data_IF_541177804731
#
_entry.id   IF_541177804731
#
_cell.length_a   1.000
_cell.length_b   1.000
_cell.length_c   1.000
_cell.angle_alpha   90.00
_cell.angle_beta   90.00
_cell.angle_gamma   90.00
#
_symmetry.space_group_name_H-M   'P 1'
#
loop_
_entity.id
_entity.type
_entity.pdbx_description
1 polymer ?
#
# COMPACT_ATOMS: atom_id res chain seq x y z
N UNK A 1 -40.20 36.31 -48.92
CA UNK A 1 -39.68 35.36 -49.38
C UNK A 1 -38.38 34.97 -48.32
N UNK A 2 -38.29 34.04 -47.01
CA UNK A 2 -37.09 34.27 -46.58
C UNK A 2 -36.51 32.53 -46.91
N UNK A 3 -35.43 32.55 -46.61
CA UNK A 3 -34.47 31.33 -47.19
C UNK A 3 -33.86 30.50 -46.15
N UNK A 4 -34.30 29.29 -46.97
CA UNK A 4 -34.41 28.28 -46.24
C UNK A 4 -32.73 27.79 -45.71
N UNK A 5 -32.78 27.03 -44.60
CA UNK A 5 -31.66 26.70 -43.60
C UNK A 5 -31.06 25.61 -44.61
N UNK A 6 -29.91 25.37 -44.73
CA UNK A 6 -29.37 23.85 -44.93
C UNK A 6 -29.30 23.09 -43.93
N UNK A 7 -29.81 21.72 -44.45
CA UNK A 7 -29.77 20.14 -44.37
C UNK A 7 -29.01 20.30 -42.83
N UNK A 8 -29.24 19.25 -41.63
CA UNK A 8 -28.30 18.64 -40.83
C UNK A 8 -28.04 17.67 -40.89
N UNK A 9 -26.47 17.46 -41.38
CA UNK A 9 -26.33 16.22 -41.76
C UNK A 9 -25.84 15.56 -40.39
N UNK A 10 -26.83 14.89 -39.51
CA UNK A 10 -26.79 13.66 -39.03
C UNK A 10 -25.39 12.82 -39.16
N UNK A 11 -24.25 12.92 -38.52
CA UNK A 11 -23.11 11.96 -38.46
C UNK A 11 -23.57 10.74 -37.65
N UNK A 12 -24.31 9.76 -38.71
CA UNK A 12 -24.49 8.16 -38.45
C UNK A 12 -23.04 7.62 -37.50
N UNK A 13 -22.80 7.66 -36.58
CA UNK A 13 -21.53 6.92 -36.02
C UNK A 13 -22.17 5.22 -36.53
N UNK A 14 -20.70 5.00 -36.81
CA UNK A 14 -20.53 3.07 -37.46
C UNK A 14 -20.82 2.40 -35.92
N UNK A 15 -21.86 1.33 -36.42
CA UNK A 15 -22.59 0.19 -35.10
C UNK A 15 -21.26 -0.52 -34.98
N UNK A 16 -20.08 -0.52 -33.84
CA UNK A 16 -19.39 -0.91 -33.13
C UNK A 16 -19.11 -2.63 -33.47
N UNK A 17 -20.28 -3.58 -33.59
CA UNK A 17 -19.82 -4.86 -34.83
C UNK A 17 -19.41 -4.75 -35.85
N UNK A 18 -19.21 -4.16 -36.51
CA UNK A 18 -18.71 -4.01 -37.75
C UNK A 18 -17.05 -3.70 -37.68
N UNK A 19 -16.64 -2.41 -36.66
CA UNK A 19 -15.41 -2.50 -36.44
C UNK A 19 -14.49 -3.70 -35.64
N UNK A 20 -15.19 -4.57 -35.03
CA UNK A 20 -14.78 -5.40 -33.76
C UNK A 20 -14.17 -6.66 -34.70
N UNK A 21 -14.95 -6.92 -36.13
CA UNK A 21 -14.74 -8.18 -36.68
C UNK A 21 -13.65 -7.55 -37.62
N UNK A 22 -13.07 -6.46 -37.75
CA UNK A 22 -12.31 -6.01 -38.95
C UNK A 22 -10.93 -6.09 -38.08
N UNK A 23 -10.36 -6.42 -36.26
CA UNK A 23 -9.57 -6.47 -35.76
C UNK A 23 -9.31 -7.71 -35.50
N UNK A 24 -10.28 -8.71 -35.77
CA UNK A 24 -10.28 -9.84 -34.91
C UNK A 24 -10.55 -10.50 -33.50
N UNK A 25 -11.06 -9.32 -33.05
CA UNK A 25 -11.51 -9.42 -31.66
C UNK A 25 -13.37 -9.90 -31.83
N UNK A 26 -13.54 -11.27 -30.73
CA UNK A 26 -14.81 -11.68 -31.15
C UNK A 26 -15.75 -10.38 -29.39
N UNK A 27 -16.84 -10.38 -29.89
CA UNK A 27 -17.87 -9.61 -29.31
C UNK A 27 -17.82 -10.30 -27.84
N UNK A 28 -17.68 -11.50 -27.85
CA UNK A 28 -17.86 -12.46 -26.48
C UNK A 28 -16.73 -12.11 -25.30
N UNK A 29 -15.01 -11.48 -26.17
CA UNK A 29 -13.91 -11.53 -25.74
C UNK A 29 -13.72 -10.21 -24.89
N UNK A 30 -14.42 -9.14 -25.71
CA UNK A 30 -14.60 -7.55 -25.89
C UNK A 30 -15.56 -7.33 -24.39
N UNK A 31 -16.72 -8.37 -24.53
CA UNK A 31 -17.79 -8.28 -23.43
C UNK A 31 -16.73 -9.03 -22.13
N UNK A 32 -16.58 -9.89 -22.40
CA UNK A 32 -15.94 -10.45 -20.64
C UNK A 32 -14.92 -9.63 -20.36
N UNK A 33 -13.68 -8.77 -21.24
CA UNK A 33 -12.81 -8.06 -20.45
C UNK A 33 -13.44 -6.71 -19.82
N UNK A 34 -14.79 -6.23 -20.93
CA UNK A 34 -15.02 -4.87 -20.24
C UNK A 34 -16.03 -5.28 -18.86
N UNK A 35 -16.86 -6.53 -18.30
CA UNK A 35 -17.24 -6.77 -17.22
C UNK A 35 -16.15 -6.67 -16.35
N UNK A 36 -14.99 -7.73 -16.46
CA UNK A 36 -14.08 -7.42 -15.17
C UNK A 36 -13.27 -6.44 -15.27
N UNK A 37 -13.26 -5.41 -16.10
CA UNK A 37 -12.84 -4.02 -15.91
C UNK A 37 -13.98 -3.27 -15.02
N UNK A 38 -15.26 -3.22 -15.46
CA UNK A 38 -16.55 -2.93 -14.05
C UNK A 38 -16.44 -3.45 -13.17
N UNK A 39 -16.09 -4.62 -12.80
CA UNK A 39 -15.57 -5.70 -11.64
C UNK A 39 -14.40 -5.05 -10.88
N UNK A 40 -13.25 -4.79 -11.49
CA UNK A 40 -12.22 -4.35 -11.07
C UNK A 40 -12.49 -2.60 -10.47
N UNK A 41 -12.99 -1.73 -11.27
CA UNK A 41 -13.43 -0.78 -11.10
C UNK A 41 -14.22 -0.28 -9.37
N UNK A 42 -15.45 -1.38 -9.96
CA UNK A 42 -16.52 -1.71 -8.85
C UNK A 42 -16.34 -2.00 -7.58
N UNK A 43 -15.59 -2.99 -7.07
CA UNK A 43 -14.71 -3.77 -5.84
C UNK A 43 -13.59 -2.93 -5.80
N UNK A 44 -12.54 -3.79 -6.32
CA UNK A 44 -11.39 -3.01 -6.03
C UNK A 44 -10.76 -1.53 -6.24
N UNK A 45 -11.45 -0.61 -6.89
CA UNK A 45 -11.18 0.87 -6.70
C UNK A 45 -12.44 1.24 -5.94
N UNK A 46 -13.53 0.71 -5.73
CA UNK A 46 -14.54 0.94 -5.13
C UNK A 46 -15.75 2.38 -5.78
N UNK A 47 -15.25 2.92 -6.85
CA UNK A 47 -15.73 3.93 -7.91
C UNK A 47 -17.39 3.81 -7.63
N UNK A 48 -17.66 5.05 -8.13
CA UNK A 48 -19.58 5.49 -8.30
C UNK A 48 -19.40 5.55 -9.90
N UNK A 49 -20.65 5.36 -10.12
CA UNK A 49 -20.81 5.07 -11.39
C UNK A 49 -20.52 6.04 -12.34
N UNK A 50 -20.23 7.35 -12.05
CA UNK A 50 -20.21 8.48 -12.54
C UNK A 50 -18.52 8.48 -13.00
N UNK A 51 -17.31 7.78 -12.06
CA UNK A 51 -16.10 7.98 -11.44
C UNK A 51 -15.76 6.26 -12.69
N UNK A 52 -16.67 5.42 -12.75
CA UNK A 52 -16.50 4.00 -13.28
C UNK A 52 -16.56 4.37 -14.69
N UNK A 53 -17.27 5.37 -15.38
CA UNK A 53 -17.53 5.94 -16.71
C UNK A 53 -16.41 6.65 -17.06
N UNK A 54 -15.81 7.75 -15.86
CA UNK A 54 -14.84 8.28 -16.16
C UNK A 54 -13.40 7.79 -16.54
N UNK A 55 -13.48 6.83 -15.43
CA UNK A 55 -12.13 5.82 -15.91
C UNK A 55 -11.77 4.94 -16.84
N UNK A 56 -13.15 4.78 -17.40
CA UNK A 56 -13.58 3.37 -18.76
C UNK A 56 -13.00 4.31 -19.74
N UNK A 57 -14.03 6.12 -19.98
CA UNK A 57 -13.48 6.69 -20.97
C UNK A 57 -11.91 7.17 -21.08
N UNK A 58 -11.09 7.41 -20.11
CA UNK A 58 -9.47 7.88 -19.82
C UNK A 58 -9.13 6.67 -20.10
N UNK A 59 -9.41 5.30 -20.35
CA UNK A 59 -8.89 4.58 -20.91
C UNK A 59 -9.48 3.84 -22.20
N UNK A 60 -9.97 5.01 -23.27
CA UNK A 60 -10.31 4.42 -24.46
C UNK A 60 -12.00 3.92 -24.42
N UNK A 61 -12.46 3.61 -23.28
CA UNK A 61 -13.81 2.92 -23.57
C UNK A 61 -15.00 4.21 -23.50
N UNK A 62 -15.90 4.33 -24.44
CA UNK A 62 -16.96 5.25 -24.04
C UNK A 62 -18.37 4.78 -23.90
N UNK A 63 -19.05 4.77 -22.45
CA UNK A 63 -20.13 3.62 -22.31
C UNK A 63 -20.95 4.76 -21.55
N UNK A 64 -22.86 5.14 -22.11
CA UNK A 64 -23.50 5.26 -21.14
C UNK A 64 -23.91 5.18 -20.67
N UNK A 65 -24.45 5.78 -19.15
CA UNK A 65 -24.38 5.42 -17.94
C UNK A 65 -25.42 4.35 -17.41
N UNK A 66 -26.23 4.37 -18.64
CA UNK A 66 -27.63 3.72 -18.85
C UNK A 66 -26.85 2.02 -19.54
N UNK A 67 -25.92 2.03 -20.17
CA UNK A 67 -24.74 1.20 -20.46
C UNK A 67 -24.58 0.59 -19.40
N UNK A 68 -24.02 1.21 -18.52
CA UNK A 68 -23.20 0.56 -17.30
C UNK A 68 -23.99 0.07 -16.29
N UNK A 69 -25.35 0.59 -15.96
CA UNK A 69 -25.77 0.34 -15.29
C UNK A 69 -26.45 -1.09 -15.81
N UNK A 70 -26.76 -1.24 -17.02
CA UNK A 70 -27.28 -2.51 -17.25
C UNK A 70 -26.50 -3.76 -17.11
N UNK A 71 -25.45 -3.81 -17.74
CA UNK A 71 -24.23 -4.35 -17.59
C UNK A 71 -24.07 -4.92 -16.04
N UNK A 72 -23.67 -3.61 -15.44
CA UNK A 72 -23.56 -3.90 -13.57
C UNK A 72 -25.05 -4.97 -13.20
N UNK A 73 -26.36 -4.93 -13.58
CA UNK A 73 -26.98 -5.41 -12.95
C UNK A 73 -27.35 -6.98 -13.67
N UNK A 74 -26.49 -7.12 -15.59
CA UNK A 74 -26.59 -8.62 -15.62
C UNK A 74 -25.23 -9.20 -15.07
N UNK A 75 -24.37 -8.81 -14.19
CA UNK A 75 -23.35 -9.49 -13.83
C UNK A 75 -23.50 -9.41 -11.89
N UNK A 76 -24.50 -9.08 -11.88
CA UNK A 76 -24.86 -8.70 -9.98
C UNK A 76 -24.38 -8.25 -9.41
N UNK A 77 -23.46 -6.73 -9.77
CA UNK A 77 -23.49 -5.87 -9.21
C UNK A 77 -24.41 -5.22 -8.38
N UNK A 78 -25.10 -5.13 -7.95
CA UNK A 78 -26.26 -3.99 -7.19
C UNK A 78 -25.46 -3.27 -6.28
N UNK A 79 -25.82 -1.56 -6.49
CA UNK A 79 -25.27 -1.03 -5.19
C UNK A 79 -26.46 -1.06 -4.21
N UNK A 80 -26.93 -0.98 -4.22
CA UNK A 80 -28.04 -1.20 -2.88
C UNK A 80 -28.95 -2.70 -3.05
N UNK A 81 -28.49 -3.36 -1.98
CA UNK A 81 -29.75 -4.77 -1.87
C UNK A 81 -31.00 -4.85 -1.40
N UNK A 82 -31.79 -4.73 -2.12
CA UNK A 82 -33.37 -4.75 -1.29
C UNK A 82 -34.12 -5.98 -0.84
N UNK A 83 -33.47 -7.16 -1.61
CA UNK A 83 -34.24 -8.08 -1.45
C UNK A 83 -33.61 -8.89 0.80
N UNK A 84 -35.14 -9.07 0.92
CA UNK A 84 -34.61 -9.42 2.25
C UNK A 84 -34.23 -10.47 2.20
N UNK A 85 -33.77 -11.43 1.58
CA UNK A 85 -33.30 -13.13 1.53
C UNK A 85 -31.96 -13.08 1.03
N UNK A 86 -31.37 -12.39 0.43
CA UNK A 86 -30.45 -11.67 -0.48
C UNK A 86 -29.05 -10.93 0.74
N UNK A 87 -30.15 -10.25 1.21
CA UNK A 87 -29.69 -9.41 2.31
C UNK A 87 -29.21 -10.21 3.48
N UNK A 88 -30.09 -11.61 3.97
CA UNK A 88 -29.87 -12.55 4.73
C UNK A 88 -28.77 -13.24 4.34
N UNK A 89 -28.38 -14.08 3.26
CA UNK A 89 -27.34 -14.59 2.54
C UNK A 89 -26.44 -13.56 2.56
N UNK A 90 -26.53 -13.00 2.64
CA UNK A 90 -24.70 -12.22 2.62
C UNK A 90 -24.27 -11.53 3.76
N UNK A 91 -25.43 -11.72 4.65
CA UNK A 91 -25.04 -11.26 6.04
C UNK A 91 -24.54 -12.51 6.73
N UNK A 92 -24.95 -13.51 6.26
CA UNK A 92 -24.57 -14.80 7.04
C UNK A 92 -23.03 -15.39 6.29
N UNK A 93 -22.64 -14.99 5.10
CA UNK A 93 -21.36 -15.31 4.32
C UNK A 93 -20.38 -14.19 5.30
N UNK A 94 -21.07 -12.81 5.19
CA UNK A 94 -20.20 -12.34 5.98
C UNK A 94 -19.82 -12.22 7.29
N UNK A 95 -20.75 -12.78 7.97
CA UNK A 95 -20.53 -13.04 9.52
C UNK A 95 -19.30 -14.54 9.22
N UNK A 96 -19.57 -15.88 8.58
CA UNK A 96 -18.27 -16.53 8.98
C UNK A 96 -16.91 -15.97 8.37
N UNK A 97 -17.01 -14.60 6.96
CA UNK A 97 -15.43 -14.34 6.75
C UNK A 97 -15.45 -13.32 7.85
N UNK A 98 -16.12 -12.77 8.87
CA UNK A 98 -15.82 -11.49 10.24
C UNK A 98 -15.26 -12.68 10.84
N UNK A 99 -15.81 -13.58 11.27
CA UNK A 99 -15.83 -14.43 12.50
C UNK A 99 -14.06 -15.43 12.07
N UNK A 100 -13.71 -15.70 10.73
CA UNK A 100 -12.33 -16.10 10.09
C UNK A 100 -11.74 -14.70 10.56
N UNK A 101 -12.43 -13.55 10.17
CA UNK A 101 -11.29 -12.71 10.21
C UNK A 101 -10.65 -11.93 11.92
N UNK A 102 -11.67 -12.43 12.56
CA UNK A 102 -11.42 -11.44 14.11
C UNK A 102 -10.50 -13.01 14.57
N UNK A 103 -10.84 -14.41 14.28
CA UNK A 103 -9.55 -15.53 14.95
C UNK A 103 -8.88 -15.58 14.26
N UNK A 104 -8.46 -14.87 12.97
CA UNK A 104 -6.88 -14.01 12.58
C UNK A 104 -6.50 -12.89 13.60
N UNK A 105 -7.45 -12.09 13.99
CA UNK A 105 -7.30 -10.85 14.69
C UNK A 105 -7.00 -9.51 13.68
N UNK A 106 -7.09 -9.73 12.19
CA UNK A 106 -6.48 -9.02 11.25
C UNK A 106 -7.88 -7.81 11.04
N UNK A 107 -8.52 -7.87 11.50
CA UNK A 107 -9.51 -7.08 11.80
C UNK A 107 -9.97 -6.51 12.76
N UNK A 108 -9.30 -6.77 14.10
CA UNK A 108 -9.42 -6.17 15.18
C UNK A 108 -9.20 -4.64 15.37
N UNK A 109 -7.59 -4.33 14.58
CA UNK A 109 -8.05 -2.68 14.77
C UNK A 109 -8.37 -1.93 14.00
N UNK A 110 -9.23 -2.60 13.08
CA UNK A 110 -10.22 -1.89 11.59
C UNK A 110 -10.96 -1.12 12.81
N UNK A 111 -10.93 -0.09 12.37
CA UNK A 111 -12.44 0.96 12.76
C UNK A 111 -13.71 0.42 11.56
N UNK A 112 -14.67 0.89 11.98
CA UNK A 112 -16.23 0.52 11.12
C UNK A 112 -15.99 0.86 9.82
N UNK A 113 -15.19 1.80 9.17
CA UNK A 113 -15.54 2.60 7.96
C UNK A 113 -14.44 1.76 7.24
N UNK A 114 -13.31 0.95 7.33
CA UNK A 114 -12.02 0.43 7.32
C UNK A 114 -12.53 -1.09 6.94
N UNK A 115 -12.88 -1.69 7.91
CA UNK A 115 -14.20 -2.69 8.07
C UNK A 115 -14.89 -2.73 6.38
N UNK A 116 -16.26 -1.91 5.94
CA UNK A 116 -17.05 -1.95 5.48
C UNK A 116 -16.37 -1.45 4.11
N UNK A 117 -15.28 -0.86 3.85
CA UNK A 117 -13.86 -1.12 2.55
C UNK A 117 -13.28 -2.24 2.66
N UNK A 118 -12.88 -2.84 3.67
CA UNK A 118 -12.50 -4.23 3.35
C UNK A 118 -13.26 -5.16 2.94
N UNK A 119 -14.44 -5.42 3.51
CA UNK A 119 -15.08 -6.25 2.91
C UNK A 119 -15.64 -5.97 1.60
N UNK A 120 -16.13 -5.19 1.14
CA UNK A 120 -15.98 -4.67 -0.38
C UNK A 120 -15.16 -4.84 -1.16
N UNK A 121 -13.69 -5.04 -0.88
CA UNK A 121 -12.62 -4.87 -1.65
C UNK A 121 -12.26 -6.67 -1.77
N UNK A 122 -13.13 -7.55 -0.84
CA UNK A 122 -13.00 -8.61 -1.05
C UNK A 122 -14.82 -9.51 -1.75
N UNK A 123 -15.46 -8.22 -2.69
CA UNK A 123 -16.53 -8.58 -2.92
C UNK A 123 -17.87 -8.64 -2.54
N UNK A 124 -17.66 -8.48 -1.06
CA UNK A 124 -19.37 -8.50 -0.42
C UNK A 124 -19.55 -7.27 -0.34
N UNK A 125 -21.45 -7.18 -0.63
CA UNK A 125 -22.06 -6.00 -0.94
C UNK A 125 -22.78 -6.05 0.65
N UNK A 126 -22.28 -4.98 0.95
CA UNK A 126 -22.55 -4.81 3.25
C UNK A 126 -23.67 -3.95 2.77
N UNK A 127 -24.79 -3.96 3.58
CA UNK A 127 -25.82 -2.59 3.31
C UNK A 127 -25.41 -1.88 4.74
N UNK A 128 -25.86 -2.73 6.05
CA UNK A 128 -24.63 -2.05 7.48
C UNK A 128 -24.10 -3.03 8.36
N UNK A 129 -22.69 -2.22 8.50
CA UNK A 129 -22.03 -3.58 9.30
C UNK A 129 -21.96 -3.52 10.72
N UNK A 130 -22.80 -2.73 11.14
CA UNK A 130 -23.19 -2.72 12.41
C UNK A 130 -23.82 -3.57 13.30
N UNK A 131 -25.27 -3.50 11.90
CA UNK A 131 -26.03 -4.78 11.97
C UNK A 131 -25.27 -6.66 12.46
N UNK A 132 -24.10 -6.72 11.52
CA UNK A 132 -23.67 -8.34 11.12
C UNK A 132 -22.67 -7.63 12.65
N UNK A 133 -21.86 -6.93 13.00
CA UNK A 133 -20.90 -6.70 14.29
C UNK A 133 -21.35 -7.11 15.24
N UNK A 134 -22.85 -5.98 15.48
CA UNK A 134 -23.54 -6.51 16.88
C UNK A 134 -24.05 -8.02 16.75
N UNK A 135 -24.40 -8.57 16.23
CA UNK A 135 -24.51 -9.82 16.11
C UNK A 135 -23.83 -10.97 16.37
N UNK A 136 -22.08 -10.34 16.48
CA UNK A 136 -21.08 -11.23 16.30
C UNK A 136 -20.05 -10.44 17.87
N UNK A 137 -20.29 -11.28 19.07
CA UNK A 137 -19.91 -10.98 20.86
C UNK A 137 -19.72 -9.49 20.79
N UNK A 138 -21.20 -8.64 21.26
CA UNK A 138 -21.04 -7.45 21.52
C UNK A 138 -19.46 -7.04 22.68
N UNK A 139 -19.25 -8.23 23.63
CA UNK A 139 -18.09 -8.29 24.58
C UNK A 139 -17.05 -7.61 24.28
N UNK A 140 -15.96 -8.10 23.16
CA UNK A 140 -15.06 -7.89 22.67
C UNK A 140 -15.27 -6.41 21.69
N UNK A 141 -16.30 -6.21 21.47
CA UNK A 141 -16.28 -4.79 20.64
C UNK A 141 -16.35 -3.53 21.53
N UNK A 142 -16.79 -4.08 22.69
CA UNK A 142 -16.95 -2.86 24.16
C UNK A 142 -15.65 -2.65 24.81
N UNK A 143 -15.43 -4.39 25.03
CA UNK A 143 -13.95 -4.33 25.51
C UNK A 143 -12.92 -3.80 24.83
N UNK A 144 -12.68 -3.81 23.66
CA UNK A 144 -11.71 -3.15 22.72
C UNK A 144 -11.84 -1.89 22.99
N UNK A 145 -13.00 -1.24 23.15
CA UNK A 145 -13.48 0.41 22.99
C UNK A 145 -12.86 0.90 24.02
N UNK A 146 -13.06 0.24 25.24
CA UNK A 146 -12.40 0.69 26.54
C UNK A 146 -10.91 0.38 26.53
N UNK A 147 -10.61 -0.63 26.15
CA UNK A 147 -8.88 -0.31 25.84
C UNK A 147 -8.35 0.31 25.46
N UNK A 148 -8.47 1.05 24.16
CA UNK A 148 -8.37 1.74 22.85
C UNK A 148 -8.32 2.99 24.02
N UNK A 149 -9.26 2.85 24.84
CA UNK A 149 -8.98 4.65 25.57
C UNK A 149 -8.27 4.58 26.95
N UNK A 150 -7.84 3.34 27.45
CA UNK A 150 -7.21 3.46 28.83
C UNK A 150 -5.73 2.71 28.49
N UNK A 151 -5.39 1.94 27.55
CA UNK A 151 -3.65 1.64 27.96
C UNK A 151 -3.38 2.12 26.33
N UNK A 152 -3.94 3.35 25.81
CA UNK A 152 -2.83 4.13 25.10
C UNK A 152 -1.93 5.29 25.51
N UNK A 153 -1.89 5.57 27.21
CA UNK A 153 -0.66 6.09 28.09
C UNK A 153 0.23 5.51 28.89
N UNK A 154 -0.20 4.21 28.84
CA UNK A 154 0.87 2.70 29.81
C UNK A 154 1.49 2.26 28.74
N UNK A 155 1.28 1.46 27.57
CA UNK A 155 1.70 0.92 26.82
C UNK A 155 3.28 1.55 25.82
N UNK A 156 3.12 2.92 25.95
CA UNK A 156 4.40 3.45 25.70
C UNK A 156 5.55 3.37 26.57
N UNK A 157 5.49 3.10 27.45
CA UNK A 157 6.33 2.99 28.72
C UNK A 157 7.26 1.75 28.64
N UNK A 158 6.82 0.33 28.53
CA UNK A 158 7.41 -0.98 28.52
C UNK A 158 6.72 -1.90 27.43
N UNK A 159 7.31 -1.58 26.45
CA UNK A 159 7.75 -2.60 24.92
C UNK A 159 9.48 -2.87 25.50
N UNK A 160 8.98 -4.08 25.15
CA UNK A 160 10.03 -5.40 25.40
C UNK A 160 11.40 -4.40 24.44
N UNK A 161 12.92 -4.44 25.02
CA UNK A 161 13.74 -3.88 23.87
C UNK A 161 13.45 -5.05 22.70
N UNK A 162 13.17 -6.04 23.12
CA UNK A 162 13.28 -7.02 21.94
C UNK A 162 12.02 -7.17 20.62
N UNK A 163 10.65 -6.45 21.47
CA UNK A 163 9.90 -6.76 20.63
C UNK A 163 9.86 -5.11 20.12
N UNK A 164 10.42 -4.21 20.41
CA UNK A 164 11.15 -2.59 19.31
C UNK A 164 11.89 -2.96 18.35
N UNK A 165 13.03 -4.01 19.22
CA UNK A 165 13.69 -4.30 18.01
C UNK A 165 13.63 -4.99 16.50
N UNK A 166 12.42 -6.28 16.80
CA UNK A 166 11.91 -6.60 15.83
C UNK A 166 10.85 -5.86 14.76
N UNK A 167 10.28 -5.43 15.62
CA UNK A 167 9.43 -4.25 14.36
C UNK A 167 10.03 -3.39 13.99
N UNK A 168 11.30 -2.15 14.44
CA UNK A 168 12.23 -2.18 14.02
C UNK A 168 12.64 -2.63 12.63
N UNK A 169 13.36 -3.94 12.59
CA UNK A 169 14.19 -4.56 12.05
C UNK A 169 12.82 -4.80 10.85
N UNK A 170 11.70 -5.57 11.12
CA UNK A 170 10.78 -5.06 9.51
C UNK A 170 10.17 -4.38 9.56
N UNK A 171 9.79 -2.95 9.99
CA UNK A 171 10.08 -1.51 9.60
C UNK A 171 11.41 -1.05 9.03
N UNK A 172 12.27 -1.37 9.45
CA UNK A 172 13.65 -0.99 8.68
C UNK A 172 14.52 -1.67 7.90
N UNK A 173 14.24 -3.04 7.70
CA UNK A 173 14.55 -3.57 6.50
C UNK A 173 13.76 -3.40 5.12
N UNK A 174 12.63 -2.45 5.34
CA UNK A 174 11.85 -1.46 4.31
C UNK A 174 12.13 -0.41 4.04
N UNK A 175 12.64 -0.01 5.53
CA UNK A 175 13.08 1.77 5.88
C UNK A 175 14.64 1.89 6.27
N UNK A 176 15.73 1.20 5.49
CA UNK A 176 16.70 1.50 5.94
C UNK A 176 16.85 3.15 6.14
N UNK A 177 16.79 3.84 7.31
CA UNK A 177 17.21 4.65 7.51
C UNK A 177 18.66 5.65 7.16
N UNK A 178 19.04 5.41 6.07
CA UNK A 178 19.87 6.20 5.06
C UNK A 178 19.77 6.74 3.82
N UNK A 179 20.09 7.52 4.02
CA UNK A 179 20.17 8.44 2.77
C UNK A 179 19.79 7.94 1.53
N UNK A 180 20.45 6.94 1.52
CA UNK A 180 20.47 6.11 0.25
C UNK A 180 19.26 5.46 -0.21
N UNK A 181 18.44 4.77 0.77
CA UNK A 181 17.40 4.29 0.88
C UNK A 181 16.04 5.07 0.51
N UNK A 182 16.25 6.34 1.47
CA UNK A 182 14.88 7.25 0.80
C UNK A 182 15.06 8.06 -0.28
N UNK A 183 16.27 8.08 -0.85
CA UNK A 183 17.08 8.65 -1.96
C UNK A 183 16.14 7.36 -3.33
N UNK A 184 16.49 6.40 -3.19
CA UNK A 184 16.23 5.47 -4.14
C UNK A 184 14.84 5.43 -4.24
N UNK A 185 14.02 5.11 -3.10
CA UNK A 185 12.27 5.29 -2.90
C UNK A 185 11.93 6.48 -3.71
N UNK A 186 12.45 7.46 -3.45
CA UNK A 186 11.63 8.84 -4.02
C UNK A 186 12.40 8.56 -5.92
N UNK A 187 13.61 8.55 -6.21
CA UNK A 187 13.68 7.83 -7.88
C UNK A 187 12.86 7.00 -8.25
N UNK A 188 12.89 5.97 -7.73
CA UNK A 188 11.64 4.95 -7.99
C UNK A 188 9.99 5.64 -8.10
N UNK A 189 9.62 6.08 -6.92
CA UNK A 189 8.14 6.65 -7.31
C UNK A 189 8.11 7.84 -8.23
N UNK A 190 9.32 8.45 -8.68
CA UNK A 190 9.19 9.31 -9.72
C UNK A 190 9.05 8.46 -11.13
N UNK A 191 10.00 7.09 -11.34
CA UNK A 191 10.16 6.44 -12.58
C UNK A 191 8.74 5.60 -12.86
N UNK A 192 7.72 5.16 -11.63
CA UNK A 192 6.52 4.62 -12.00
C UNK A 192 5.60 5.69 -11.44
N UNK A 193 5.53 6.76 -11.41
CA UNK A 193 4.27 7.50 -11.41
C UNK A 193 4.65 8.86 -13.18
N UNK A 194 5.80 9.00 -12.99
CA UNK A 194 6.36 9.69 -14.04
C UNK A 194 5.92 11.29 -13.44
N UNK A 195 5.66 11.28 -12.47
CA UNK A 195 5.59 12.34 -12.17
C UNK A 195 6.13 12.99 -11.24
N UNK A 196 6.78 14.45 -11.55
CA UNK A 196 8.10 14.99 -10.64
C UNK A 196 7.31 16.43 -9.99
N UNK A 197 7.29 16.09 -8.59
CA UNK A 197 6.53 17.00 -7.51
C UNK A 197 7.41 18.68 -7.98
N UNK A 198 7.22 19.63 -7.62
CA UNK A 198 7.25 20.60 -7.74
C UNK A 198 8.17 21.45 -6.50
N UNK A 199 8.31 20.88 -5.17
CA UNK A 199 8.73 21.10 -4.06
C UNK A 199 8.23 20.04 -3.26
N UNK A 200 9.31 19.59 -1.96
CA UNK A 200 9.12 18.12 -1.17
C UNK A 200 9.04 19.15 0.06
N UNK A 201 8.67 18.04 0.55
CA UNK A 201 8.58 18.98 2.63
C UNK A 201 8.52 17.72 3.25
N UNK A 202 9.90 17.53 3.63
CA UNK A 202 10.23 16.28 4.51
C UNK A 202 10.25 16.96 6.44
N UNK A 203 10.49 15.83 6.90
CA UNK A 203 10.90 16.10 8.18
C UNK A 203 12.57 16.49 8.45
N UNK A 204 12.82 17.03 10.01
CA UNK A 204 14.20 17.37 9.87
C UNK A 204 15.00 16.32 9.96
N UNK A 205 15.53 15.85 9.37
CA UNK A 205 16.33 14.61 8.98
C UNK A 205 17.89 14.41 8.50
N UNK A 206 18.73 14.26 8.64
CA UNK A 206 19.72 13.95 8.23
C UNK A 206 20.23 13.12 6.72
N UNK A 207 18.71 12.30 7.01
CA UNK A 207 18.46 11.21 5.90
C UNK A 207 17.63 11.99 4.11
N UNK A 208 17.30 13.24 4.63
CA UNK A 208 17.06 13.59 3.67
C UNK A 208 17.30 14.50 2.26
N UNK A 209 18.47 14.68 2.89
CA UNK A 209 19.65 15.10 1.75
C UNK A 209 19.66 15.42 0.58
N UNK A 210 20.13 13.39 0.34
CA UNK A 210 20.52 13.06 -1.01
C UNK A 210 19.12 13.00 -1.52
N UNK A 211 17.80 13.11 -1.09
CA UNK A 211 16.79 13.26 -2.28
C UNK A 211 16.52 14.95 -2.52
N UNK A 212 17.05 15.73 -1.18
CA UNK A 212 16.83 17.30 -1.59
C UNK A 212 17.82 17.57 -2.57
N UNK A 213 19.07 16.85 -2.96
CA UNK A 213 20.12 17.45 -3.70
C UNK A 213 19.69 16.64 -5.13
N UNK A 214 19.02 15.28 -5.29
CA UNK A 214 18.65 14.58 -6.80
C UNK A 214 17.11 15.53 -7.10
N UNK A 215 16.45 15.97 -6.52
CA UNK A 215 15.03 17.06 -6.73
C UNK A 215 16.06 18.08 -6.81
N UNK A 216 16.68 18.67 -6.49
CA UNK A 216 17.50 19.82 -7.42
C UNK A 216 18.00 19.69 -8.67
N UNK A 217 18.51 19.12 -8.86
CA UNK A 217 18.79 18.73 -9.84
C UNK A 217 18.02 18.30 -11.52
N UNK A 218 17.06 17.46 -10.78
CA UNK A 218 16.44 17.05 -11.41
C UNK A 218 15.08 18.55 -12.38
N UNK A 219 15.15 19.61 -11.20
CA UNK A 219 14.81 20.73 -11.62
C UNK A 219 15.66 21.67 -11.99
N UNK A 220 16.60 21.67 -11.80
CA UNK A 220 17.65 22.95 -12.39
C UNK A 220 17.66 23.05 -13.72
N UNK A 221 17.31 22.03 -14.41
CA UNK A 221 16.94 22.29 -16.14
C UNK A 221 15.84 22.78 -16.47
N UNK A 222 14.73 22.70 -16.10
CA UNK A 222 13.63 22.92 -16.29
C UNK A 222 13.07 24.40 -15.68
N UNK A 223 13.80 25.01 -15.22
CA UNK A 223 13.72 26.31 -14.38
C UNK A 223 14.91 27.25 -14.03
N UNK A 224 14.88 28.47 -14.98
CA UNK A 224 16.01 29.48 -14.54
C UNK A 224 15.58 30.18 -13.39
N UNK A 225 17.16 29.63 -12.82
CA UNK A 225 17.15 30.42 -11.61
C UNK A 225 16.45 29.91 -10.45
N UNK A 226 16.35 28.63 -10.34
CA UNK A 226 15.81 27.94 -9.11
C UNK A 226 16.62 27.90 -8.10
N UNK A 227 16.31 28.45 -6.74
CA UNK A 227 16.76 28.25 -6.08
C UNK A 227 16.43 26.83 -5.07
N UNK A 228 17.56 26.21 -4.67
CA UNK A 228 17.08 24.75 -3.58
C UNK A 228 15.73 25.37 -2.67
N UNK A 229 15.45 26.36 -1.88
CA UNK A 229 14.54 26.97 -1.02
C UNK A 229 13.28 26.84 -1.70
N UNK A 230 13.15 26.91 -3.42
CA UNK A 230 12.01 27.17 -4.01
C UNK A 230 11.60 25.66 -4.02
N UNK A 231 11.84 24.65 -4.30
CA UNK A 231 11.81 23.65 -4.13
C UNK A 231 11.83 22.45 -3.07
N UNK A 232 12.41 22.88 -1.91
CA UNK A 232 12.86 21.81 -0.79
C UNK A 232 12.76 22.79 0.67
N UNK A 233 11.25 22.20 1.02
CA UNK A 233 10.61 23.02 2.58
C UNK A 233 10.73 22.02 3.72
N UNK A 234 11.38 22.40 5.04
CA UNK A 234 11.41 21.68 5.92
C UNK A 234 9.67 22.15 6.26
N UNK A 235 9.17 20.75 6.96
CA UNK A 235 7.81 21.18 7.59
C UNK A 235 8.14 21.11 9.54
N UNK A 236 6.86 21.86 9.92
CA UNK A 236 7.25 21.98 11.10
C UNK A 236 5.92 20.99 11.93
N UNK A 237 6.09 19.83 13.33
CA UNK A 237 5.38 19.36 13.83
C UNK A 237 3.96 19.66 13.62
N UNK A 238 3.22 20.15 13.11
CA UNK A 238 2.10 20.74 13.06
C UNK A 238 1.29 20.66 11.30
N UNK A 239 2.17 20.45 10.96
CA UNK A 239 2.28 20.45 9.06
C UNK A 239 2.06 19.04 8.95
N UNK A 240 3.12 17.98 9.63
CA UNK A 240 2.92 16.44 9.40
C UNK A 240 1.92 15.60 9.63
N UNK A 241 1.04 17.03 10.20
CA UNK A 241 -0.32 15.77 11.24
C UNK A 241 -0.89 14.82 10.62
N UNK A 242 -0.98 15.03 8.81
CA UNK A 242 -1.26 13.68 7.85
C UNK A 242 -1.12 12.76 7.90
N UNK A 243 0.52 13.07 7.86
CA UNK A 243 1.27 11.94 7.20
C UNK A 243 1.33 11.48 8.68
N UNK A 244 1.54 11.64 9.90
CA UNK A 244 1.87 11.45 11.54
C UNK A 244 0.62 10.33 11.35
N UNK A 245 -0.90 10.92 11.65
CA UNK A 245 -2.33 10.46 11.65
C UNK A 245 -2.49 9.47 10.72
N UNK A 246 -1.66 9.38 9.26
CA UNK A 246 -1.67 8.02 8.94
C UNK A 246 -1.01 7.01 9.47
N UNK A 247 0.21 6.66 9.68
CA UNK A 247 0.85 5.91 10.49
C UNK A 247 0.54 5.61 11.87
N UNK A 248 -0.28 6.19 12.63
CA UNK A 248 -0.57 6.36 13.66
C UNK A 248 -2.11 5.15 13.31
N UNK A 249 -2.90 5.62 12.29
CA UNK A 249 -3.90 4.46 12.03
C UNK A 249 -3.05 3.35 11.38
N UNK A 250 -2.37 3.13 10.70
CA UNK A 250 -1.67 1.83 9.86
C UNK A 250 -1.46 1.12 11.33
N UNK A 251 -0.73 1.56 12.61
CA UNK A 251 0.12 0.79 13.44
C UNK A 251 -0.89 0.40 14.16
N UNK A 252 -2.39 1.38 14.16
CA UNK A 252 -3.53 0.68 15.33
C UNK A 252 -4.63 -0.24 14.94
N UNK A 253 -4.30 -0.69 13.62
CA UNK A 253 -4.64 -0.91 12.58
C UNK A 253 -4.51 -2.42 12.39
N UNK A 254 -3.41 -2.58 12.03
CA UNK A 254 -2.59 -3.73 11.55
C UNK A 254 -1.00 -3.68 12.28
N UNK A 255 -0.15 -2.88 12.32
CA UNK A 255 0.96 -3.51 12.88
C UNK A 255 1.06 -3.88 14.20
N UNK A 256 -0.28 -3.62 15.30
CA UNK A 256 -0.58 -4.16 16.38
C UNK A 256 -0.73 -5.22 16.82
N UNK A 257 -0.79 -6.19 15.38
CA UNK A 257 -0.88 -7.54 15.71
C UNK A 257 0.05 -8.16 15.64
N UNK A 258 0.89 -7.62 14.74
CA UNK A 258 2.61 -8.12 14.54
C UNK A 258 2.97 -7.81 15.69
N UNK A 259 3.43 -6.89 16.23
CA UNK A 259 3.45 -6.39 18.11
C UNK A 259 3.07 -7.50 18.99
N UNK A 260 2.38 -7.40 19.42
CA UNK A 260 1.60 -8.05 20.39
C UNK A 260 2.24 -9.89 20.08
N UNK A 261 1.84 -10.36 19.09
CA UNK A 261 2.75 -11.25 18.23
C UNK A 261 3.98 -11.83 18.59
N UNK A 262 4.96 -10.63 18.39
CA UNK A 262 6.42 -10.95 18.49
C UNK A 262 6.31 -11.07 20.13
N UNK A 263 5.95 -10.16 20.48
CA UNK A 263 6.07 -9.87 22.38
C UNK A 263 5.56 -11.08 23.00
N UNK A 264 4.72 -11.84 22.42
CA UNK A 264 4.28 -12.94 23.03
C UNK A 264 5.56 -14.28 22.45
N UNK A 265 5.63 -14.01 21.50
CA UNK A 265 6.85 -14.73 21.38
C UNK A 265 7.98 -14.95 21.84
N UNK A 266 8.30 -14.00 22.35
CA UNK A 266 9.78 -13.39 22.93
C UNK A 266 9.17 -13.93 24.58
N UNK A 267 8.31 -13.34 24.89
CA UNK A 267 8.03 -13.90 26.28
C UNK A 267 7.65 -15.58 27.03
N UNK A 268 7.09 -16.17 25.53
CA UNK A 268 6.95 -17.14 25.40
C UNK A 268 8.43 -18.38 25.55
N UNK A 269 9.30 -17.54 25.05
CA UNK A 269 10.92 -18.25 24.88
C UNK A 269 11.21 -18.69 23.90
N UNK A 270 10.71 -18.32 22.85
CA UNK A 270 10.24 -18.97 21.13
C UNK A 270 11.25 -18.31 20.35
N UNK A 271 11.58 -17.13 21.21
CA UNK A 271 12.37 -15.82 20.17
C UNK A 271 13.53 -15.27 21.32
N UNK A 272 15.15 -15.75 20.66
CA UNK A 272 16.13 -15.11 20.78
C UNK A 272 16.70 -14.36 20.21
N UNK A 273 17.09 -12.90 20.72
CA UNK A 273 17.37 -11.76 19.78
C UNK A 273 19.20 -11.88 19.35
N UNK A 274 19.75 -13.05 20.08
CA UNK A 274 21.25 -13.07 19.57
C UNK A 274 21.27 -14.27 18.63
N UNK A 275 20.24 -15.22 18.37
CA UNK A 275 19.90 -16.24 17.71
C UNK A 275 20.65 -15.68 15.98
N UNK A 276 20.98 -15.92 15.64
CA UNK A 276 20.77 -15.66 13.99
C UNK A 276 19.59 -16.60 13.20
N UNK A 277 19.61 -17.94 13.56
CA UNK A 277 18.49 -18.48 12.97
C UNK A 277 17.25 -18.12 12.99
N UNK A 278 17.02 -17.45 14.89
CA UNK A 278 15.43 -16.77 14.79
C UNK A 278 15.56 -15.38 13.87
N UNK A 279 16.52 -14.86 13.68
CA UNK A 279 16.06 -13.91 12.94
C UNK A 279 16.12 -14.10 11.93
N UNK A 280 17.10 -14.85 11.47
CA UNK A 280 16.74 -15.14 9.28
C UNK A 280 15.25 -15.19 9.90
N UNK A 281 15.29 -16.69 10.29
CA UNK A 281 13.36 -17.60 10.03
C UNK A 281 12.29 -16.21 10.15
N UNK A 282 12.33 -15.38 11.44
CA UNK A 282 11.62 -14.30 11.51
C UNK A 282 11.45 -13.61 10.08
N UNK A 283 12.41 -13.49 9.02
CA UNK A 283 12.60 -12.75 8.09
C UNK A 283 11.96 -12.87 7.13
N UNK A 284 12.30 -14.19 6.70
CA UNK A 284 11.83 -15.02 5.80
C UNK A 284 10.19 -15.45 5.96
N UNK A 285 10.02 -15.57 6.74
CA UNK A 285 8.16 -15.95 7.19
C UNK A 285 7.34 -14.37 7.08
N UNK A 286 8.10 -13.48 8.34
CA UNK A 286 7.11 -12.42 8.99
C UNK A 286 6.99 -11.15 7.64
N UNK A 287 8.25 -10.96 6.96
CA UNK A 287 8.56 -10.13 5.84
C UNK A 287 7.37 -10.12 4.91
N UNK A 288 7.42 -11.02 3.95
CA UNK A 288 6.12 -11.01 3.21
C UNK A 288 5.27 -11.11 3.46
N UNK A 289 4.78 -11.69 4.49
CA UNK A 289 3.19 -11.67 5.24
C UNK A 289 3.05 -9.90 5.47
N UNK A 290 3.96 -8.99 5.94
CA UNK A 290 3.51 -7.91 6.25
C UNK A 290 3.38 -7.15 5.30
N UNK A 291 4.42 -7.23 4.19
CA UNK A 291 4.49 -6.66 2.85
C UNK A 291 2.76 -6.82 2.23
N UNK A 292 2.32 -8.01 2.01
CA UNK A 292 1.13 -8.74 1.83
C UNK A 292 0.00 -7.67 2.17
N UNK A 293 -0.01 -8.03 3.58
CA UNK A 293 -0.63 -7.06 4.66
C UNK A 293 -0.36 -5.39 4.83
N UNK A 294 0.10 -4.98 4.66
CA UNK A 294 0.15 -3.55 4.12
C UNK A 294 -0.11 -3.11 3.16
N UNK A 295 0.26 -3.96 1.77
CA UNK A 295 0.02 -3.55 0.38
C UNK A 295 -2.05 -3.59 0.61
N UNK A 296 -2.28 -4.54 1.57
CA UNK A 296 -3.82 -4.77 1.65
C UNK A 296 -4.20 -3.86 1.98
N UNK A 297 -3.52 -3.18 3.21
CA UNK A 297 -4.25 -1.88 3.76
C UNK A 297 -4.41 -0.55 3.22
N UNK A 298 -2.99 -0.42 2.38
CA UNK A 298 -2.76 1.01 1.83
C UNK A 298 -4.32 0.56 0.40
N UNK A 299 -4.39 -0.30 0.09
CA UNK A 299 -5.75 -0.08 -1.00
C UNK A 299 -7.11 0.06 -0.24
N UNK A 300 -7.25 -0.77 1.15
CA UNK A 300 -8.37 -0.11 1.58
C UNK A 300 -8.22 1.27 2.59
N UNK A 301 -7.42 1.98 2.40
CA UNK A 301 -7.52 3.43 3.11
C UNK A 301 -7.36 4.07 1.65
N UNK A 302 -6.77 4.04 0.61
CA UNK A 302 -7.00 4.67 -0.75
C UNK A 302 -8.34 5.28 -1.01
N UNK A 303 -8.81 4.01 -1.04
CA UNK A 303 -10.29 3.85 -1.29
C UNK A 303 -11.47 4.10 -0.36
N UNK A 304 -11.06 4.49 0.37
CA UNK A 304 -11.75 5.31 1.53
C UNK A 304 -12.42 6.87 0.86
N UNK A 305 -13.61 6.93 1.23
CA UNK A 305 -13.78 8.45 0.76
C UNK A 305 -13.32 9.70 1.97
N UNK A 306 -12.89 10.50 1.96
CA UNK A 306 -12.83 11.71 2.54
C UNK A 306 -13.97 12.48 2.46
N UNK A 307 -14.63 12.21 3.67
CA UNK A 307 -15.82 12.71 3.99
C UNK A 307 -15.79 14.68 3.53
N UNK A 308 -17.01 15.55 3.23
CA UNK A 308 -16.74 16.84 3.01
C UNK A 308 -16.48 17.40 4.38
N UNK A 309 -16.34 18.21 5.29
CA UNK A 309 -16.19 18.67 6.60
C UNK A 309 -16.77 19.99 6.25
N UNK A 310 -17.87 20.28 6.77
CA UNK A 310 -18.56 21.53 6.67
C UNK A 310 -17.85 22.74 7.14
N UNK A 311 -17.02 22.66 8.36
CA UNK A 311 -15.67 23.88 8.83
C UNK A 311 -14.73 23.75 8.18
N UNK A 312 -14.48 23.00 7.12
CA UNK A 312 -13.47 23.08 6.72
C UNK A 312 -13.55 23.13 4.38
N UNK A 313 -14.15 24.24 4.48
CA UNK A 313 -14.37 24.73 2.64
C UNK A 313 -13.18 24.28 1.97
N UNK A 314 -11.80 24.00 2.27
CA UNK A 314 -10.82 24.11 1.72
C UNK A 314 -10.43 22.39 1.41
N UNK A 315 -11.08 21.50 2.01
CA UNK A 315 -10.98 20.50 2.54
C UNK A 315 -11.74 19.45 0.98
N UNK A 316 -10.49 18.61 0.15
CA UNK A 316 -11.34 18.12 -1.04
C UNK A 316 -11.57 17.17 -0.37
N UNK A 317 -13.29 16.89 -0.95
CA UNK A 317 -13.92 15.45 -0.32
C UNK A 317 -14.23 14.60 -1.73
N UNK A 318 -13.44 12.97 -1.62
CA UNK A 318 -13.08 12.05 -2.70
C UNK A 318 -12.57 11.36 -2.22
N UNK A 319 -12.65 9.74 -2.76
CA UNK A 319 -11.35 8.65 -2.63
C UNK A 319 -10.31 9.41 -2.63
N UNK A 320 -9.18 9.01 -2.03
CA UNK A 320 -7.51 9.29 -2.73
C UNK A 320 -6.57 9.00 -3.59
N UNK A 321 -7.63 7.26 -4.47
CA UNK A 321 -7.42 6.76 -5.68
C UNK A 321 -8.36 7.57 -6.61
N UNK A 322 -9.38 8.10 -6.38
CA UNK A 322 -9.91 8.97 -7.61
C UNK A 322 -9.32 10.48 -7.77
N UNK A 323 -9.13 11.08 -6.72
CA UNK A 323 -8.54 12.54 -6.44
C UNK A 323 -7.37 12.45 -6.88
N UNK A 324 -6.06 11.60 -6.89
CA UNK A 324 -5.03 11.41 -7.79
C UNK A 324 -4.94 10.85 -9.06
N UNK A 325 -5.55 9.88 -9.57
CA UNK A 325 -5.53 9.47 -10.82
C UNK A 325 -6.77 9.70 -11.79
N UNK A 326 -7.88 10.75 -11.33
CA UNK A 326 -8.92 10.62 -12.00
C UNK A 326 -9.22 11.84 -11.84
N UNK A 327 -8.24 13.27 -12.32
CA UNK A 327 -8.55 14.54 -11.96
C UNK A 327 -9.95 14.54 -12.85
N UNK A 328 -10.78 15.52 -12.10
CA UNK A 328 -12.43 16.41 -12.61
C UNK A 328 -11.89 17.44 -13.78
N UNK A 329 -12.68 17.33 -14.83
CA UNK A 329 -12.70 18.69 -15.48
C UNK A 329 -12.62 19.70 -14.33
N UNK A 330 -11.55 20.43 -15.26
CA UNK A 330 -11.04 21.61 -14.23
C UNK A 330 -10.05 21.59 -13.48
N UNK A 331 -9.55 20.58 -12.85
CA UNK A 331 -8.64 20.89 -12.02
C UNK A 331 -7.52 20.61 -12.49
N UNK A 332 -5.93 21.84 -12.08
CA UNK A 332 -5.09 21.77 -12.72
C UNK A 332 -4.40 20.53 -12.11
N UNK A 333 -3.67 19.48 -13.12
CA UNK A 333 -2.39 18.59 -12.70
C UNK A 333 -1.19 19.41 -12.06
N UNK A 334 -0.63 19.67 -11.41
CA UNK A 334 0.26 20.20 -10.73
C UNK A 334 2.08 19.37 -10.90
N UNK A 335 1.75 18.23 -10.97
CA UNK A 335 3.10 17.34 -11.47
C UNK A 335 3.75 18.04 -13.05
N UNK A 336 5.13 18.25 -12.81
CA UNK A 336 5.72 17.64 -14.29
C UNK A 336 6.24 16.96 -14.58
N UNK A 337 6.95 16.83 -16.26
CA UNK A 337 7.38 15.83 -16.01
C UNK A 337 8.69 15.52 -15.51
N UNK A 338 9.66 14.21 -14.64
CA UNK A 338 11.27 14.21 -14.71
C UNK A 338 11.92 14.09 -15.82
N UNK A 339 12.94 14.89 -15.87
CA UNK A 339 14.05 14.79 -16.95
C UNK A 339 14.16 13.45 -16.56
N UNK A 340 14.45 12.72 -18.36
CA UNK A 340 14.42 11.31 -17.81
C UNK A 340 16.14 10.99 -17.83
N UNK A 341 16.80 11.77 -18.44
CA UNK A 341 18.48 11.56 -18.67
C UNK A 341 18.98 11.40 -17.09
N UNK A 342 18.57 12.75 -16.39
CA UNK A 342 19.08 12.89 -15.19
C UNK A 342 18.52 11.62 -14.25
N UNK A 343 17.01 11.25 -14.13
CA UNK A 343 16.10 10.40 -13.76
C UNK A 343 17.28 8.78 -13.53
N UNK A 344 17.10 8.41 -14.96
CA UNK A 344 18.23 6.99 -15.11
C UNK A 344 19.26 7.17 -15.15
N UNK A 345 20.43 7.99 -15.50
CA UNK A 345 21.56 8.57 -14.56
C UNK A 345 21.76 8.32 -12.84
N UNK A 346 20.96 8.60 -12.35
CA UNK A 346 20.86 8.90 -10.65
C UNK A 346 20.06 7.10 -10.17
N UNK A 347 19.30 6.37 -11.07
CA UNK A 347 18.62 5.04 -11.11
C UNK A 347 20.18 4.29 -11.32
N UNK A 348 21.02 4.29 -12.40
CA UNK A 348 21.89 3.17 -12.76
C UNK A 348 23.16 3.19 -11.72
N UNK A 349 23.58 4.24 -11.21
CA UNK A 349 24.45 4.79 -9.74
C UNK A 349 24.03 4.08 -8.59
N UNK A 350 22.90 3.65 -8.20
CA UNK A 350 22.32 3.00 -7.24
C UNK A 350 21.34 1.67 -7.36
N UNK A 351 22.36 1.10 -7.79
CA UNK A 351 21.57 -0.49 -8.00
C UNK A 351 21.37 -1.03 -7.11
N UNK A 352 20.89 -0.78 -5.78
CA UNK A 352 20.34 -1.01 -4.48
C UNK A 352 19.35 -1.87 -4.76
N UNK A 353 18.94 -3.06 -4.38
CA UNK A 353 17.78 -3.69 -4.16
C UNK A 353 16.85 -3.61 -3.09
N UNK A 354 16.23 -2.21 -3.03
CA UNK A 354 15.43 -1.99 -2.36
C UNK A 354 14.29 -2.90 -1.17
N UNK A 355 14.08 -3.65 -1.65
CA UNK A 355 13.01 -4.84 -1.99
C UNK A 355 13.96 -5.69 -1.02
N UNK A 356 14.84 -6.00 -1.16
CA UNK A 356 16.11 -7.31 -0.58
C UNK A 356 15.90 -6.98 1.19
N UNK A 357 15.37 -8.14 1.77
CA UNK A 357 15.43 -8.00 3.30
C UNK A 357 16.14 -9.26 3.79
N UNK A 358 16.44 -10.30 2.78
CA UNK A 358 17.47 -11.18 3.15
C UNK A 358 17.97 -11.54 1.85
N UNK A 359 19.36 -11.81 1.90
CA UNK A 359 20.67 -11.98 0.71
C UNK A 359 19.73 -13.30 0.13
N UNK A 360 20.22 -12.97 -0.86
CA UNK A 360 19.54 -13.83 -2.10
C UNK A 360 19.51 -15.26 -1.81
N UNK A 361 20.81 -15.91 -2.22
CA UNK A 361 21.14 -17.27 -1.43
C UNK A 361 20.02 -17.24 -0.32
N UNK A 362 20.63 -16.80 0.85
CA UNK A 362 19.48 -16.99 2.25
C UNK A 362 18.19 -17.16 2.05
N UNK A 363 17.79 -16.28 1.23
CA UNK A 363 16.09 -16.33 0.62
C UNK A 363 16.01 -17.68 0.05
N UNK A 364 16.43 -17.38 -0.75
CA UNK A 364 16.14 -18.53 -1.70
C UNK A 364 16.07 -19.91 -1.37
N UNK A 365 17.33 -20.54 -0.34
CA UNK A 365 17.84 -21.77 0.64
C UNK A 365 16.25 -21.81 1.61
N UNK A 366 15.93 -20.65 2.32
CA UNK A 366 14.56 -20.62 3.13
C UNK A 366 13.28 -20.94 2.57
N UNK A 367 13.19 -20.33 0.95
CA UNK A 367 12.09 -20.50 0.56
C UNK A 367 12.17 -21.98 -0.24
N UNK A 368 13.15 -22.69 -0.42
CA UNK A 368 12.96 -23.73 -0.89
C UNK A 368 12.66 -24.82 0.37
N UNK A 369 13.07 -24.59 1.67
CA UNK A 369 12.91 -25.47 2.99
C UNK A 369 11.56 -25.43 3.07
N UNK A 370 11.01 -24.54 3.29
CA UNK A 370 9.59 -24.16 3.16
C UNK A 370 8.72 -24.95 2.32
N UNK A 371 9.32 -25.00 1.11
CA UNK A 371 8.21 -25.62 -0.17
C UNK A 371 8.45 -26.99 0.05
N UNK A 372 9.46 -27.61 0.60
CA UNK A 372 9.59 -28.85 0.73
C UNK A 372 8.49 -29.54 2.00
N UNK A 373 8.34 -28.25 2.54
CA UNK A 373 7.25 -28.93 3.81
C UNK A 373 5.66 -29.11 3.41
N UNK A 374 5.83 -28.07 2.59
CA UNK A 374 4.16 -27.36 1.87
C UNK A 374 3.95 -26.23 2.49
N UNK A 375 5.09 -25.33 2.76
CA UNK A 375 4.71 -23.83 3.14
C UNK A 375 5.03 -23.30 2.20
N UNK A 376 4.05 -23.06 1.02
CA UNK A 376 4.26 -22.25 -0.35
C UNK A 376 3.56 -21.37 -0.47
N UNK A 377 2.23 -21.00 0.77
CA UNK A 377 1.92 -19.82 0.90
C UNK A 377 1.26 -19.27 2.33
N UNK A 378 2.20 -19.12 3.55
CA UNK A 378 2.10 -18.70 4.85
C UNK A 378 0.56 -17.18 4.96
N UNK A 379 -0.06 -17.58 5.46
CA UNK A 379 -0.74 -15.79 5.99
C UNK A 379 -1.49 -15.94 7.35
N UNK A 380 -1.55 -14.46 7.58
CA UNK A 380 -1.56 -14.21 8.80
C UNK A 380 -2.97 -15.15 10.03
N UNK A 381 -4.30 -15.16 8.26
CA UNK A 381 -5.06 -15.99 8.93
C UNK A 381 -4.74 -17.38 9.20
N UNK A 382 -3.83 -18.23 8.79
CA UNK A 382 -3.74 -19.38 8.17
C UNK A 382 -3.72 -20.47 9.30
N UNK A 383 -4.32 -21.22 9.32
CA UNK A 383 -4.66 -21.99 10.78
C UNK A 383 -4.38 -23.72 9.98
N UNK A 384 -3.87 -24.68 10.62
CA UNK A 384 -3.80 -26.26 10.71
C UNK A 384 -4.97 -26.40 10.97
N UNK A 385 -4.62 -28.42 10.25
CA UNK A 385 -6.60 -28.64 11.38
C UNK A 385 -6.39 -28.69 12.82
N UNK A 386 -5.41 -28.72 13.80
CA UNK A 386 -5.53 -28.74 14.73
C UNK A 386 -5.35 -27.10 15.58
N UNK A 387 -6.21 -26.49 14.36
CA UNK A 387 -6.43 -24.95 15.28
C UNK A 387 -4.97 -24.00 15.13
N UNK A 388 -3.70 -24.52 14.90
CA UNK A 388 -2.29 -23.62 15.41
C UNK A 388 -1.72 -22.62 14.08
N UNK A 389 -1.48 -21.31 14.77
CA UNK A 389 -0.83 -20.51 13.46
C UNK A 389 -0.41 -21.74 12.77
N UNK A 390 -0.43 -21.50 11.00
CA UNK A 390 0.62 -22.38 10.16
C UNK A 390 1.99 -21.60 9.74
N UNK A 391 2.02 -20.02 10.53
CA UNK A 391 3.10 -19.17 10.28
C UNK A 391 4.09 -19.67 11.62
N UNK A 392 3.43 -19.67 12.80
CA UNK A 392 4.56 -20.35 13.59
C UNK A 392 4.86 -21.46 13.48
N UNK A 393 4.31 -22.64 12.81
CA UNK A 393 4.47 -23.83 13.20
C UNK A 393 5.96 -23.70 12.08
N UNK A 394 5.77 -22.81 10.62
CA UNK A 394 6.35 -22.81 9.69
C UNK A 394 7.69 -22.21 10.33
N UNK A 395 7.61 -21.09 11.29
CA UNK A 395 8.76 -20.53 11.64
C UNK A 395 9.64 -21.87 12.90
N UNK A 396 9.25 -22.29 13.46
CA UNK A 396 9.55 -23.24 14.41
C UNK A 396 10.67 -23.79 13.37
N UNK A 397 9.86 -24.77 12.37
CA UNK A 397 10.20 -25.56 11.47
C UNK A 397 11.85 -24.52 10.95
N UNK A 398 11.82 -23.79 10.14
CA UNK A 398 12.44 -22.77 9.42
C UNK A 398 13.83 -22.84 10.17
N UNK A 399 13.65 -22.10 11.46
CA UNK A 399 14.84 -21.71 12.94
C UNK A 399 15.67 -22.94 13.00
N UNK A 400 14.88 -24.02 12.89
CA UNK A 400 15.05 -25.85 13.51
C UNK A 400 15.89 -26.20 12.07
N UNK A 401 15.77 -26.20 11.10
CA UNK A 401 16.47 -25.96 9.82
C UNK A 401 18.21 -24.87 9.76
N UNK A 402 17.98 -23.91 9.85
CA UNK A 402 18.91 -23.16 10.11
C UNK A 402 20.07 -23.27 10.91
N UNK A 403 19.48 -23.05 12.08
CA UNK A 403 20.17 -23.93 13.49
C UNK A 403 20.85 -25.40 12.56
N UNK A 404 20.35 -25.94 12.27
CA UNK A 404 21.08 -27.30 11.92
C UNK A 404 22.13 -27.55 10.63
N UNK A 405 21.74 -26.20 9.90
CA UNK A 405 22.51 -25.66 8.37
C UNK A 405 23.53 -24.79 9.05
N UNK A 406 23.55 -24.15 10.28
CA UNK A 406 24.67 -23.58 10.81
C UNK A 406 25.64 -24.42 11.16
N UNK A 407 25.05 -25.27 11.90
CA UNK A 407 25.81 -26.49 13.08
C UNK A 407 26.51 -27.05 11.89
N UNK A 408 26.47 -27.26 10.84
CA UNK A 408 27.68 -27.81 9.56
C UNK A 408 28.13 -26.99 8.82
N UNK A 409 27.87 -26.37 8.81
CA UNK A 409 29.28 -25.26 8.23
C UNK A 409 28.95 -25.06 6.41
N UNK A 410 27.67 -25.66 6.15
CA UNK A 410 27.40 -26.27 4.59
C UNK A 410 26.78 -24.61 4.05
N UNK A 411 27.19 -24.66 2.65
CA UNK A 411 26.58 -23.87 1.94
C UNK A 411 25.79 -23.92 1.32
N UNK A 412 24.72 -22.34 1.22
CA UNK A 412 25.03 -21.23 1.55
C UNK A 412 25.63 -20.62 2.45
N UNK A 413 26.37 -19.76 2.81
CA UNK A 413 26.65 -19.39 4.09
C UNK A 413 24.91 -18.29 5.05
N UNK A 414 24.20 -18.64 5.38
CA UNK A 414 22.86 -18.19 5.38
C UNK A 414 23.25 -16.91 6.84
N UNK A 415 23.29 -15.32 6.32
CA UNK A 415 23.35 -14.07 6.91
C UNK A 415 21.69 -13.40 6.50
N UNK A 416 22.23 -12.30 7.10
CA UNK A 416 21.37 -11.24 6.87
C UNK A 416 21.86 -9.98 6.11
N UNK A 417 21.21 -9.51 5.39
CA UNK A 417 21.56 -8.26 4.47
C UNK A 417 22.38 -7.16 5.40
N UNK A 418 23.72 -6.72 4.73
CA UNK A 418 24.34 -5.63 5.61
C UNK A 418 23.87 -4.39 5.06
N UNK A 419 24.67 -3.59 5.82
CA UNK A 419 23.59 -2.08 5.97
C UNK A 419 24.47 -1.72 5.04
N UNK A 420 23.80 -0.81 4.17
CA UNK A 420 24.88 -0.01 3.12
C UNK A 420 25.68 1.43 3.58
N UNK A 421 26.82 0.82 3.42
CA UNK A 421 28.17 2.00 4.22
C UNK A 421 27.88 3.42 2.96
N UNK A 422 28.42 4.20 3.53
CA UNK A 422 28.36 5.47 2.56
C UNK A 422 29.35 5.41 1.55
N UNK A 423 30.63 4.82 2.50
CA UNK A 423 31.71 4.35 1.46
C UNK A 423 31.59 3.53 0.53
N UNK A 424 30.65 2.93 0.33
CA UNK A 424 30.44 1.99 -0.95
C UNK A 424 30.03 2.10 -2.00
N UNK A 425 29.33 3.28 -2.16
CA UNK A 425 28.70 4.10 -2.91
C UNK A 425 29.52 4.92 -3.95
N UNK A 426 29.98 4.70 -5.07
CA UNK A 426 30.15 5.40 -6.04
C UNK A 426 29.17 6.67 -6.14
N UNK A 427 28.72 7.62 -5.53
CA UNK A 427 27.71 8.87 -5.65
C UNK A 427 28.30 10.04 -6.94
N UNK A 428 27.83 10.41 -7.78
CA UNK A 428 28.39 11.36 -8.39
C UNK A 428 28.65 12.60 -8.21
N UNK A 429 30.04 13.02 -8.49
CA UNK A 429 30.75 14.31 -7.47
C UNK A 429 29.39 15.41 -8.06
N UNK A 430 28.77 15.56 -8.92
CA UNK A 430 27.68 16.41 -8.62
C UNK A 430 26.27 16.53 -7.61
N UNK A 431 26.05 15.20 -7.26
CA UNK A 431 25.36 15.02 -6.56
C UNK A 431 26.00 15.35 -5.23
N UNK A 432 27.18 14.43 -4.63
CA UNK A 432 27.78 14.87 -3.48
C UNK A 432 28.05 16.48 -3.15
N UNK A 433 28.20 16.97 -4.45
CA UNK A 433 28.28 18.48 -4.28
C UNK A 433 27.81 19.18 -3.84
N UNK A 434 26.14 19.10 -4.48
CA UNK A 434 24.77 19.52 -4.23
C UNK A 434 24.76 19.20 -2.98
N UNK A 435 24.83 17.82 -2.49
CA UNK A 435 24.47 17.15 -0.84
C UNK A 435 25.35 18.09 -0.38
N UNK A 436 26.70 18.03 -0.07
CA UNK A 436 27.84 18.97 0.66
C UNK A 436 27.57 20.47 0.53
N UNK A 437 27.19 21.13 -0.56
CA UNK A 437 26.75 22.90 -0.20
C UNK A 437 25.54 22.74 0.56
N UNK A 438 24.66 21.84 0.72
CA UNK A 438 23.39 21.56 1.70
C UNK A 438 23.80 21.60 2.92
N UNK A 439 24.32 20.59 3.24
CA UNK A 439 24.81 20.50 4.87
C UNK A 439 25.75 21.34 5.44
N UNK A 440 26.29 22.27 4.31
CA UNK A 440 27.19 23.79 4.46
C UNK A 440 26.00 24.69 4.99
N UNK A 441 24.56 24.52 4.46
CA UNK A 441 23.73 25.80 4.71
C UNK A 441 22.99 25.98 6.48
N UNK A 442 23.03 27.24 7.08
CA UNK A 442 22.74 27.34 8.54
C UNK A 442 21.13 26.80 8.69
N UNK A 443 20.35 27.23 7.43
CA UNK A 443 19.28 26.41 7.99
C UNK A 443 18.64 25.53 7.53
N UNK A 444 20.00 24.68 6.95
CA UNK A 444 19.69 23.41 6.57
C UNK A 444 19.40 22.16 7.76
N UNK A 445 20.29 22.13 8.16
CA UNK A 445 21.33 21.29 9.65
C UNK A 445 20.30 21.97 11.16
N UNK A 446 19.84 22.72 11.38
CA UNK A 446 19.40 23.99 12.56
C UNK A 446 17.86 23.63 12.92
#
# INVERSE_FOLDING_TARGET
MPAGRPPSDYCSFPNNSKALQQWGISRTNYESELEDKIKELYFKQGLRDHEIIHALETNGIKISQSTLKTIRLRIGLRRRVVNAEDIQNTNDLVRAEVQKQLNSGRIEGYGRGHLYRFFRLKGYNIARIEKIMAAGDERRIKFLAQIISGVWMAMLHYPSEVSKSMLQLMLSLNINRTQISVLQRFLKVLQETKIQPRYIRPDKGGETVLVAAAHYLLLKEQYKNLLLQDCYLYSTSTSDQRIQAWWSRLTKSLLFIFREYFLKLSNDGHFQKNSLADRIAILAIYIPMAREEIASYVKVWNTRQITKQSHRNHSISGQSNVLYHLLEDGIPDYGSKPDQVVLETLLDEHNFELDEYLPLDTLNWCQQKLHSQGFERIRLEGLNENGERTHFIAYLYLRDQINLHIATQSEPQLRECEKPTQEELHLQQGLQKVATDLTNQPWFLG
#
